data_IF_247330721970
#
_entry.id   IF_247330721970
#
_cell.length_a   1.000
_cell.length_b   1.000
_cell.length_c   1.000
_cell.angle_alpha   90.00
_cell.angle_beta   90.00
_cell.angle_gamma   90.00
#
_symmetry.space_group_name_H-M   'P 1'
#
loop_
_entity.id
_entity.type
_entity.pdbx_description
1 polymer ?
#
# COMPACT_ATOMS: atom_id res chain seq x y z
N UNK A 1 -15.15 -2.98 0.65
CA UNK A 1 -13.38 -3.05 0.43
C UNK A 1 -12.68 -1.99 -0.53
N UNK A 2 -11.80 -1.98 -0.78
CA UNK A 2 -10.82 -1.23 -2.07
C UNK A 2 -9.63 -1.32 -2.16
N UNK A 3 -9.36 -2.54 -3.37
CA UNK A 3 -7.97 -3.04 -3.53
C UNK A 3 -7.24 -1.98 -4.11
N UNK A 4 -5.85 -1.99 -3.96
CA UNK A 4 -4.59 -1.23 -4.78
C UNK A 4 -4.13 -2.55 -4.67
N UNK A 5 -3.56 -2.49 -6.68
CA UNK A 5 -2.86 -3.46 -6.74
C UNK A 5 -1.50 -3.10 -7.12
N UNK A 6 -0.71 -3.96 -6.84
CA UNK A 6 0.77 -3.79 -7.16
C UNK A 6 1.04 -3.14 -8.41
N UNK A 7 0.63 -3.38 -9.62
CA UNK A 7 0.97 -2.56 -10.56
C UNK A 7 -0.37 -1.63 -10.58
N UNK A 8 -0.07 -0.47 -9.73
CA UNK A 8 -1.11 1.02 -10.01
C UNK A 8 -1.66 1.13 -11.64
N UNK A 9 -0.83 1.24 -12.45
CA UNK A 9 -1.18 1.87 -13.74
C UNK A 9 -2.18 0.56 -14.34
N UNK A 10 -2.70 -0.21 -14.09
CA UNK A 10 -3.67 -0.96 -14.45
C UNK A 10 -4.97 -0.61 -13.68
N UNK A 11 -5.03 0.47 -13.17
CA UNK A 11 -6.31 0.50 -11.83
C UNK A 11 -6.49 2.19 -12.31
N UNK A 12 -5.56 3.31 -12.97
CA UNK A 12 -5.67 4.46 -13.31
C UNK A 12 -5.86 4.65 -14.62
N UNK A 13 -7.09 4.98 -14.93
CA UNK A 13 -8.09 4.57 -16.17
C UNK A 13 -8.43 6.30 -16.93
N UNK A 14 -8.87 6.99 -15.95
CA UNK A 14 -9.53 8.45 -16.06
C UNK A 14 -8.55 9.64 -16.76
N UNK A 15 -8.74 10.29 -17.72
CA UNK A 15 -7.94 11.02 -18.44
C UNK A 15 -7.39 12.00 -17.46
N UNK A 16 -7.57 12.56 -16.08
CA UNK A 16 -6.91 13.64 -15.49
C UNK A 16 -7.00 12.66 -13.58
N UNK A 17 -5.79 12.72 -13.20
CA UNK A 17 -5.86 12.31 -11.88
C UNK A 17 -6.89 12.73 -11.05
N UNK A 18 -7.38 14.32 -11.29
CA UNK A 18 -8.14 14.89 -10.40
C UNK A 18 -9.64 13.85 -10.87
N UNK A 19 -10.29 13.50 -11.76
CA UNK A 19 -10.91 12.60 -12.37
C UNK A 19 -10.97 11.17 -11.40
N UNK A 20 -9.53 10.50 -11.73
CA UNK A 20 -9.51 9.40 -11.20
C UNK A 20 -9.86 9.42 -9.39
N UNK A 21 -9.34 9.92 -8.64
CA UNK A 21 -9.65 10.44 -7.18
C UNK A 21 -11.57 10.25 -7.04
N UNK A 22 -12.62 10.56 -7.97
CA UNK A 22 -13.95 10.61 -7.84
C UNK A 22 -14.60 9.59 -8.95
N UNK A 23 -13.71 8.72 -9.33
CA UNK A 23 -14.10 7.42 -10.43
C UNK A 23 -14.62 6.87 -9.90
N UNK A 24 -16.79 6.71 -10.12
CA UNK A 24 -17.32 5.65 -9.83
C UNK A 24 -18.62 6.04 -8.46
N UNK A 25 -18.09 7.17 -8.30
CA UNK A 25 -18.64 8.13 -7.00
C UNK A 25 -19.93 9.17 -7.32
N UNK A 26 -21.02 8.27 -7.39
CA UNK A 26 -21.93 8.80 -7.38
C UNK A 26 -22.35 10.18 -6.92
N UNK A 27 -21.87 10.60 -6.01
CA UNK A 27 -21.71 12.02 -5.61
C UNK A 27 -20.67 12.35 -5.14
N UNK A 28 -19.04 12.42 -5.70
CA UNK A 28 -17.98 13.28 -5.19
C UNK A 28 -18.06 13.98 -4.45
N UNK A 29 -16.73 14.25 -3.22
CA UNK A 29 -16.80 14.87 -2.56
C UNK A 29 -15.06 15.73 -3.05
N UNK A 30 -15.07 16.58 -4.14
CA UNK A 30 -13.95 16.91 -4.97
C UNK A 30 -13.30 18.19 -4.03
N UNK A 31 -13.66 18.56 -2.51
CA UNK A 31 -12.88 19.31 -1.70
C UNK A 31 -11.89 18.03 -1.05
N UNK A 32 -12.65 17.17 -0.44
CA UNK A 32 -12.21 15.94 -0.44
C UNK A 32 -11.14 15.23 -1.10
N UNK A 33 -11.70 15.12 -2.51
CA UNK A 33 -10.42 14.99 -3.36
C UNK A 33 -9.24 15.46 -3.66
N UNK A 34 -9.52 17.18 -3.80
CA UNK A 34 -8.66 18.20 -3.82
C UNK A 34 -7.55 17.79 -2.18
N UNK A 35 -8.15 17.85 -1.07
CA UNK A 35 -6.96 17.88 0.39
C UNK A 35 -6.43 16.50 0.10
N UNK A 36 -6.97 15.09 -0.23
CA UNK A 36 -6.25 14.02 -0.44
C UNK A 36 -5.05 14.49 -1.33
N UNK A 37 -5.39 15.10 -2.55
CA UNK A 37 -4.33 14.82 -3.31
C UNK A 37 -3.00 16.27 -3.00
N UNK A 38 -3.32 17.07 -1.92
CA UNK A 38 -2.26 18.07 -1.43
C UNK A 38 -1.81 17.46 -0.11
N UNK A 39 -2.46 16.72 0.60
CA UNK A 39 -1.37 16.33 1.68
C UNK A 39 -0.36 14.86 1.31
N UNK A 40 -1.02 14.42 0.00
CA UNK A 40 0.13 13.50 -0.86
C UNK A 40 1.19 14.09 -1.52
N UNK A 41 0.90 15.73 -1.79
CA UNK A 41 1.99 16.08 -2.67
C UNK A 41 1.57 16.25 -4.05
N UNK A 42 0.84 15.49 -4.66
CA UNK A 42 0.52 15.41 -5.93
C UNK A 42 -0.74 16.13 -6.44
N UNK A 43 -1.13 17.53 -5.86
CA UNK A 43 -2.09 18.07 -6.10
C UNK A 43 -1.13 19.01 -7.62
N UNK A 44 -0.35 19.36 -7.46
CA UNK A 44 -0.11 19.89 -9.08
C UNK A 44 -0.37 19.20 -10.31
N UNK A 45 -0.55 17.66 -10.15
CA UNK A 45 -0.79 16.84 -11.11
C UNK A 45 -1.79 16.57 -11.47
N UNK A 46 -2.80 17.24 -11.02
CA UNK A 46 -4.55 17.25 -10.93
C UNK A 46 -4.70 16.75 -12.56
N UNK A 47 -4.73 17.24 -13.51
CA UNK A 47 -4.68 17.85 -14.62
C UNK A 47 -4.03 16.89 -15.62
N UNK A 48 -3.34 16.19 -15.19
CA UNK A 48 -2.34 15.30 -15.80
C UNK A 48 -2.85 13.90 -15.84
N UNK A 49 -2.57 13.32 -17.06
CA UNK A 49 -3.21 11.88 -16.93
C UNK A 49 -2.15 11.13 -16.36
N UNK A 50 -2.77 9.66 -15.52
CA UNK A 50 -2.25 9.26 -14.36
C UNK A 50 -1.14 8.10 -15.22
N UNK A 51 -1.26 7.82 -16.67
CA UNK A 51 -0.17 7.20 -16.91
C UNK A 51 1.15 7.77 -17.28
N UNK A 52 1.31 9.24 -17.23
CA UNK A 52 2.53 10.47 -17.03
C UNK A 52 3.10 10.66 -15.88
N UNK A 53 2.83 10.09 -14.81
CA UNK A 53 3.12 10.46 -13.60
C UNK A 53 4.37 9.12 -13.59
N UNK A 54 5.32 9.51 -12.45
CA UNK A 54 6.33 8.36 -12.11
C UNK A 54 5.77 7.32 -11.21
N UNK A 55 6.50 6.27 -11.08
CA UNK A 55 5.92 5.29 -10.25
C UNK A 55 5.66 5.69 -8.89
N UNK A 56 6.50 6.83 -8.11
CA UNK A 56 5.80 7.01 -6.64
C UNK A 56 4.91 7.84 -6.88
N UNK A 57 4.79 8.62 -7.85
CA UNK A 57 3.23 9.67 -8.04
C UNK A 57 2.30 8.80 -8.28
N UNK A 58 2.26 7.59 -9.02
CA UNK A 58 1.13 6.72 -9.35
C UNK A 58 0.64 5.91 -7.85
N UNK A 59 1.38 5.57 -7.02
CA UNK A 59 1.54 5.08 -5.68
C UNK A 59 0.88 6.09 -4.90
N UNK A 60 1.28 6.99 -4.79
CA UNK A 60 0.36 8.68 -3.93
C UNK A 60 -1.02 8.51 -4.80
N UNK A 61 -1.28 8.93 -5.88
CA UNK A 61 -2.17 8.55 -6.70
C UNK A 61 -3.38 7.17 -6.19
N UNK A 62 -2.82 6.36 -6.01
CA UNK A 62 -3.52 5.18 -5.63
C UNK A 62 -4.41 5.35 -4.06
N UNK A 63 -3.31 5.88 -3.44
CA UNK A 63 -3.35 6.13 -1.96
C UNK A 63 -4.43 7.48 -1.75
N UNK A 64 -4.13 8.34 -2.82
CA UNK A 64 -5.40 9.28 -2.80
C UNK A 64 -6.87 8.43 -2.89
N UNK A 65 -7.31 8.17 -4.43
CA UNK A 65 -8.02 7.43 -4.90
C UNK A 65 -8.86 6.68 -3.08
N UNK A 66 -7.79 6.03 -2.74
CA UNK A 66 -8.41 5.07 -1.59
C UNK A 66 -8.60 6.27 -0.07
N UNK A 67 -8.06 7.39 0.11
CA UNK A 67 -8.96 8.29 0.62
C UNK A 67 -10.03 8.80 0.70
N UNK A 68 -10.67 8.82 -1.00
CA UNK A 68 -11.70 9.45 -1.06
C UNK A 68 -12.75 8.53 -1.78
N UNK A 69 -12.33 7.24 -1.52
CA UNK A 69 -13.92 6.06 -2.45
C UNK A 69 -14.44 5.69 -1.05
N UNK A 70 -14.65 6.30 -0.33
CA UNK A 70 -15.59 6.21 1.20
C UNK A 70 -15.70 4.33 1.53
N UNK A 71 -14.57 3.81 1.63
CA UNK A 71 -14.38 2.23 1.87
C UNK A 71 -13.61 2.49 3.02
N UNK A 72 -14.23 1.39 4.48
CA UNK A 72 -13.60 0.99 5.56
C UNK A 72 -12.49 0.01 5.38
N UNK A 73 -12.75 -0.65 4.48
CA UNK A 73 -11.02 -1.83 4.32
C UNK A 73 -10.76 -1.23 3.32
N UNK A 74 -9.39 -1.31 3.34
CA UNK A 74 -8.12 -1.11 2.17
C UNK A 74 -7.76 -1.92 1.89
N UNK A 75 -7.23 -2.71 1.00
CA UNK A 75 -6.14 -3.80 0.65
C UNK A 75 -5.13 -3.02 0.13
N UNK A 76 -4.02 -3.58 0.14
CA UNK A 76 -2.59 -3.34 -0.77
C UNK A 76 -1.60 -4.33 -1.09
N UNK A 77 -1.57 -4.39 -2.51
CA UNK A 77 -0.88 -5.59 -2.90
C UNK A 77 0.36 -4.78 -2.89
N UNK A 78 1.60 -5.80 -2.76
CA UNK A 78 2.94 -4.84 -2.82
C UNK A 78 3.29 -3.49 -2.94
N UNK A 79 2.81 -2.73 -1.93
CA UNK A 79 2.58 -1.32 -2.39
C UNK A 79 3.98 -0.60 -1.92
N UNK A 80 5.03 -0.96 -2.15
CA UNK A 80 6.29 -0.36 -1.97
C UNK A 80 7.40 -0.97 -2.94
N UNK A 81 6.62 -1.79 -3.98
CA UNK A 81 7.40 -2.79 -5.03
C UNK A 81 8.21 -1.46 -6.19
N UNK A 82 9.60 -1.95 -5.69
CA UNK A 82 10.21 -0.76 -6.23
C UNK A 82 10.47 0.60 -6.13
N UNK A 83 10.43 0.80 -4.80
CA UNK A 83 10.26 1.82 -4.44
C UNK A 83 11.90 2.37 -3.29
N UNK A 84 12.60 3.15 -3.29
CA UNK A 84 13.96 3.32 -2.56
C UNK A 84 12.94 3.23 -1.01
N UNK A 85 13.81 3.15 0.18
CA UNK A 85 13.80 3.23 1.14
C UNK A 85 12.90 4.44 1.73
N UNK A 86 13.56 5.80 1.33
CA UNK A 86 12.86 7.42 1.50
C UNK A 86 11.38 7.08 1.35
N UNK A 87 10.75 6.58 0.16
CA UNK A 87 9.79 6.62 -0.45
C UNK A 87 9.07 5.54 0.48
N UNK A 88 9.64 4.22 0.31
CA UNK A 88 8.80 3.67 1.54
C UNK A 88 8.40 4.24 2.57
N UNK A 89 9.06 4.68 3.62
CA UNK A 89 8.67 5.55 4.50
C UNK A 89 7.44 6.70 4.62
N UNK A 90 7.95 7.23 3.16
CA UNK A 90 6.60 8.01 3.56
C UNK A 90 5.52 7.34 2.38
N UNK A 91 5.46 6.05 2.17
CA UNK A 91 3.96 5.08 2.31
C UNK A 91 3.52 4.75 3.28
N UNK A 92 4.62 4.46 4.39
CA UNK A 92 3.94 3.68 5.68
C UNK A 92 3.52 4.99 6.47
N UNK A 93 4.24 5.96 6.43
CA UNK A 93 3.21 7.52 6.65
C UNK A 93 2.08 7.78 6.32
N UNK A 94 1.49 7.34 5.00
CA UNK A 94 0.25 6.85 4.65
C UNK A 94 -0.74 6.34 5.33
N UNK A 95 0.27 4.78 5.32
CA UNK A 95 -0.66 4.20 6.09
C UNK A 95 -1.13 3.96 7.61
N UNK A 96 -0.57 5.23 8.61
CA UNK A 96 -0.55 5.37 9.61
C UNK A 96 -1.58 6.72 9.63
N UNK A 97 -1.77 7.63 8.78
CA UNK A 97 -2.73 8.20 8.30
C UNK A 97 -3.97 7.72 8.07
N UNK A 98 -4.09 6.87 7.23
CA UNK A 98 -5.77 5.95 6.78
C UNK A 98 -5.70 5.25 8.15
N UNK A 99 -5.01 4.66 8.65
CA UNK A 99 -5.06 4.35 10.53
C UNK A 99 -5.89 5.01 11.27
N UNK A 100 -5.80 6.02 11.14
CA UNK A 100 -5.80 7.53 11.92
C UNK A 100 -7.62 8.05 11.52
N UNK A 101 -7.69 7.63 10.10
CA UNK A 101 -8.61 8.11 9.98
C UNK A 101 -10.05 7.10 10.17
N UNK A 102 -9.76 5.41 10.67
CA UNK A 102 -10.35 4.85 11.16
C UNK A 102 -10.93 3.88 10.00
N UNK A 103 -9.67 3.87 8.91
CA UNK A 103 -9.84 2.61 7.77
C UNK A 103 -9.02 1.52 8.45
N UNK A 104 -9.56 0.32 8.56
CA UNK A 104 -8.52 -1.10 8.16
C UNK A 104 -7.98 -1.21 7.03
N UNK A 105 -6.29 -1.48 6.86
CA UNK A 105 -5.62 -1.86 5.87
C UNK A 105 -4.95 -2.77 6.24
N UNK A 106 -5.08 -4.15 5.14
CA UNK A 106 -4.43 -5.38 4.87
C UNK A 106 -3.51 -4.76 3.81
N UNK A 107 -2.32 -5.08 4.35
CA UNK A 107 -1.17 -5.08 3.22
C UNK A 107 -0.97 -7.13 2.91
N UNK A 108 -0.62 -6.82 1.37
CA UNK A 108 0.34 -8.16 1.22
C UNK A 108 1.77 -7.39 0.82
N UNK A 109 2.60 -8.32 1.41
CA UNK A 109 4.11 -7.68 1.79
C UNK A 109 4.59 -8.98 1.52
N UNK A 110 5.90 -8.48 1.11
CA UNK A 110 7.49 -9.47 1.49
C UNK A 110 8.23 -8.61 1.89
N UNK A 111 8.10 -7.39 1.99
CA UNK A 111 9.14 -6.17 2.91
C UNK A 111 8.86 -6.19 3.87
N UNK A 112 10.04 -6.98 4.91
CA UNK A 112 10.59 -6.36 6.24
C UNK A 112 10.05 -5.09 6.86
N UNK A 113 10.91 -5.02 6.38
CA UNK A 113 11.26 -3.03 6.52
C UNK A 113 9.72 -2.41 6.72
N UNK A 114 8.73 -2.45 5.39
CA UNK A 114 7.92 -1.99 5.62
C UNK A 114 7.10 -2.65 6.51
N UNK A 115 6.72 -3.78 6.81
CA UNK A 115 5.77 -4.10 7.65
C UNK A 115 6.00 -3.67 9.10
N UNK A 116 7.67 -3.63 9.56
CA UNK A 116 7.87 -3.44 10.40
C UNK A 116 7.85 -2.15 11.17
N UNK A 117 8.26 -1.14 10.11
CA UNK A 117 7.70 0.34 10.32
C UNK A 117 6.25 0.93 10.15
N UNK A 118 5.12 -0.08 9.20
CA UNK A 118 3.91 0.46 8.88
C UNK A 118 2.90 -0.53 9.90
N UNK A 119 2.81 -1.62 9.89
CA UNK A 119 2.02 -2.39 10.54
C UNK A 119 1.98 -3.01 11.91
N UNK A 120 0.73 -2.82 12.34
CA UNK A 120 0.65 -3.18 13.74
C UNK A 120 -0.15 -4.96 13.93
N UNK A 121 -0.05 -5.91 13.13
CA UNK A 121 -0.58 -6.98 13.27
C UNK A 121 -0.23 -7.54 11.61
N UNK A 122 0.28 -9.18 11.95
CA UNK A 122 1.05 -9.53 10.89
C UNK A 122 0.24 -11.64 11.04
N UNK A 123 -0.54 -11.41 9.92
CA UNK A 123 -0.74 -12.60 9.60
C UNK A 123 0.08 -13.47 7.93
N UNK A 124 0.37 -14.67 8.69
CA UNK A 124 1.49 -15.01 7.92
C UNK A 124 0.22 -16.20 7.19
N UNK A 125 0.43 -16.62 6.36
CA UNK A 125 -0.41 -17.46 4.82
C UNK A 125 0.97 -18.17 4.25
N UNK A 126 1.02 -19.89 4.26
CA UNK A 126 1.28 -21.04 3.96
C UNK A 126 0.46 -21.81 3.15
N UNK A 127 0.72 -22.16 1.97
CA UNK A 127 -0.02 -23.29 1.23
C UNK A 127 -1.67 -23.17 1.46
N UNK A 128 -1.61 -21.74 1.26
CA UNK A 128 -3.42 -21.42 1.50
C UNK A 128 -4.12 -21.59 3.40
N UNK A 129 -3.15 -21.65 3.65
CA UNK A 129 -3.50 -21.46 4.94
C UNK A 129 -2.75 -20.94 6.25
N UNK A 130 -3.27 -19.85 7.28
CA UNK A 130 -2.82 -19.52 8.00
C UNK A 130 -2.26 -20.36 9.39
N UNK A 131 -1.13 -20.31 9.42
CA UNK A 131 0.42 -20.51 10.09
C UNK A 131 0.25 -19.64 11.05
N UNK A 132 0.33 -18.35 11.50
CA UNK A 132 0.79 -17.73 12.28
C UNK A 132 -0.44 -16.02 12.15
N UNK A 133 -0.65 -15.22 13.21
CA UNK A 133 -1.50 -14.84 13.51
C UNK A 133 -1.24 -13.47 14.54
N UNK A 134 -0.61 -12.87 14.97
CA UNK A 134 0.00 -12.08 15.91
C UNK A 134 -0.20 -10.56 16.04
N UNK A 135 -0.56 -9.64 17.19
CA UNK A 135 -0.14 -8.28 17.00
C UNK A 135 1.24 -8.31 16.78
N UNK A 136 1.86 -7.39 16.09
CA UNK A 136 3.30 -6.78 15.38
C UNK A 136 3.75 -5.68 17.07
N UNK A 137 5.10 -5.83 17.79
CA UNK A 137 5.11 -4.76 18.90
C UNK A 137 6.73 -4.89 18.73
N UNK A 138 7.60 -4.05 19.12
CA UNK A 138 8.51 -4.06 19.77
C UNK A 138 9.68 -5.52 20.25
N UNK A 139 8.68 -5.60 21.29
CA UNK A 139 8.82 -6.95 21.80
C UNK A 139 8.93 -8.09 20.91
N UNK A 140 8.31 -8.46 19.61
CA UNK A 140 7.90 -9.55 19.27
C UNK A 140 8.48 -9.49 17.66
N UNK A 141 9.34 -8.71 17.39
CA UNK A 141 9.66 -8.26 16.16
C UNK A 141 10.80 -8.96 15.80
N UNK A 142 11.49 -9.59 16.55
CA UNK A 142 12.32 -11.23 16.09
C UNK A 142 11.14 -12.24 15.68
N UNK A 143 10.48 -12.23 15.80
CA UNK A 143 9.28 -13.71 14.95
C UNK A 143 8.71 -13.17 13.84
N UNK A 144 9.18 -11.66 13.18
CA UNK A 144 9.16 -11.28 11.83
C UNK A 144 10.69 -11.83 11.46
N UNK A 145 11.81 -11.24 11.85
CA UNK A 145 12.74 -11.51 11.86
C UNK A 145 13.44 -12.62 11.17
N UNK A 146 12.63 -13.97 12.26
CA UNK A 146 12.90 -15.37 12.04
C UNK A 146 12.48 -15.63 11.11
N UNK A 147 11.78 -15.24 10.60
CA UNK A 147 10.34 -15.55 9.71
C UNK A 147 11.23 -15.33 8.05
N UNK A 148 11.27 -13.96 8.33
CA UNK A 148 12.18 -13.62 6.34
C UNK A 148 13.01 -14.25 6.22
N UNK A 149 14.18 -14.55 7.48
CA UNK A 149 15.43 -15.46 7.66
C UNK A 149 15.57 -16.89 7.22
N UNK A 150 14.48 -17.44 7.17
CA UNK A 150 13.54 -19.26 7.05
C UNK A 150 13.34 -18.74 5.63
N UNK A 151 12.55 -17.89 5.35
CA UNK A 151 11.96 -18.09 3.38
C UNK A 151 12.88 -17.80 2.55
N UNK A 152 14.22 -16.82 3.06
CA UNK A 152 15.55 -16.94 2.42
C UNK A 152 16.27 -18.00 2.08
N UNK A 153 16.53 -18.51 3.30
CA UNK A 153 16.90 -20.26 3.40
C UNK A 153 16.50 -21.12 2.72
N UNK A 154 15.16 -21.00 2.92
CA UNK A 154 14.33 -21.81 1.29
C UNK A 154 14.96 -21.95 0.38
N UNK A 155 14.70 -20.13 -0.21
CA UNK A 155 14.28 -20.00 -1.69
C UNK A 155 16.07 -20.82 -1.84
N UNK A 156 17.03 -20.24 -1.10
CA UNK A 156 18.73 -20.29 -1.60
C UNK A 156 18.67 -21.98 -2.01
N UNK A 157 18.25 -22.52 -1.11
CA UNK A 157 18.21 -24.38 -1.47
C UNK A 157 17.38 -24.48 -2.46
N UNK A 158 16.16 -23.87 -2.75
CA UNK A 158 15.67 -24.15 -3.85
C UNK A 158 16.55 -23.97 -5.39
N UNK A 159 17.04 -23.09 -5.41
CA UNK A 159 17.68 -22.51 -6.75
C UNK A 159 19.30 -23.06 -6.70
N UNK A 160 19.74 -23.58 -6.11
CA UNK A 160 20.89 -24.67 -5.43
C UNK A 160 20.74 -26.12 -5.97
N UNK A 161 19.76 -26.33 -5.81
CA UNK A 161 19.05 -27.79 -5.56
C UNK A 161 18.25 -27.54 -7.24
N UNK A 162 18.97 -27.47 -8.42
CA UNK A 162 18.73 -27.61 -9.59
C UNK A 162 19.78 -27.44 -10.44
#
# INVERSE_FOLDING_TARGET
>A
AYMVMQDVSYQLFADTLEKECVFGIKHPDLDAAKQAMERLGIYEYRTHHPNTLSGGQKQRAAVAVSMVCRKDVLIFDEPTSGLDYDSMIQVAGLFQTLSKMGKVIFVVTHDYEFLAAACTRVIHLDNGKQQEDYPLSPNNLHRLHDFFLRSERRQNLEENGK
#
